data_IF_508711547435
#
_entry.id   IF_508711547435
#
_cell.length_a   1.000
_cell.length_b   1.000
_cell.length_c   1.000
_cell.angle_alpha   90.00
_cell.angle_beta   90.00
_cell.angle_gamma   90.00
#
_symmetry.space_group_name_H-M   'P 1'
#
loop_
_entity.id
_entity.type
_entity.pdbx_description
1 polymer ?
#
# COMPACT_ATOMS: atom_id res chain seq x y z
N UNK A 1 -12.16 -15.63 -11.41
CA UNK A 1 -11.01 -15.74 -11.21
C UNK A 1 -10.40 -16.42 -10.37
N UNK A 2 -11.30 -16.91 -9.33
CA UNK A 2 -10.54 -17.51 -8.35
C UNK A 2 -10.35 -19.31 -7.97
N UNK A 3 -11.54 -19.56 -9.32
CA UNK A 3 -12.00 -21.13 -9.18
C UNK A 3 -10.57 -22.09 -9.42
N UNK A 4 -9.86 -21.47 -9.90
CA UNK A 4 -8.82 -22.79 -10.43
C UNK A 4 -6.96 -22.08 -10.04
N UNK A 5 -7.45 -20.84 -8.78
CA UNK A 5 -6.19 -20.26 -8.21
C UNK A 5 -5.34 -19.30 -9.40
N UNK A 6 -6.36 -19.40 -10.36
CA UNK A 6 -5.32 -18.76 -12.02
C UNK A 6 -4.93 -17.34 -12.03
N UNK A 7 -4.84 -16.06 -10.62
CA UNK A 7 -4.05 -15.35 -10.63
C UNK A 7 -3.38 -15.20 -9.55
N UNK A 8 -2.52 -15.30 -9.42
CA UNK A 8 -1.25 -14.71 -8.58
C UNK A 8 -1.18 -13.21 -7.73
N UNK A 9 -1.02 -13.00 -6.60
CA UNK A 9 -0.88 -11.53 -6.05
C UNK A 9 -0.14 -10.73 -7.24
N UNK A 10 0.60 -11.27 -7.05
CA UNK A 10 2.04 -10.59 -8.17
C UNK A 10 1.08 -10.42 -9.70
N UNK A 11 0.76 -11.35 -10.23
CA UNK A 11 -0.07 -11.10 -11.56
C UNK A 11 -1.03 -9.98 -11.13
N UNK A 12 -1.73 -9.74 -10.53
CA UNK A 12 -2.97 -9.06 -9.91
C UNK A 12 -2.11 -7.31 -10.06
N UNK A 13 -0.66 -7.25 -9.17
CA UNK A 13 0.14 -6.32 -9.06
C UNK A 13 0.49 -5.37 -10.81
N UNK A 14 1.27 -6.61 -11.60
CA UNK A 14 1.59 -6.38 -13.01
C UNK A 14 -0.07 -5.71 -14.14
N UNK A 15 -1.06 -6.17 -13.73
CA UNK A 15 -2.33 -5.81 -14.31
C UNK A 15 -2.31 -4.00 -13.50
N UNK A 16 -2.31 -4.31 -12.79
CA UNK A 16 -2.24 -2.46 -11.95
C UNK A 16 -0.83 -1.95 -12.53
N UNK A 17 0.33 -2.10 -13.34
CA UNK A 17 0.88 -1.52 -13.93
C UNK A 17 0.89 -1.50 -15.29
N UNK A 18 0.77 -2.39 -15.92
CA UNK A 18 0.36 -2.45 -17.58
C UNK A 18 -0.54 -0.74 -18.20
N UNK A 19 -1.00 -0.49 -16.96
CA UNK A 19 -1.96 1.03 -17.63
C UNK A 19 -3.05 0.76 -16.78
N UNK A 20 -3.73 1.81 -17.30
CA UNK A 20 -5.08 2.27 -17.13
C UNK A 20 -6.19 1.58 -17.43
N UNK A 21 -6.00 0.18 -17.83
CA UNK A 21 -7.20 -0.23 -18.53
C UNK A 21 -7.94 -1.31 -17.36
N UNK A 22 -6.96 -2.29 -16.41
CA UNK A 22 -7.77 -2.47 -15.27
C UNK A 22 -7.64 -2.46 -14.35
N UNK A 23 -9.08 -1.85 -13.91
CA UNK A 23 -9.38 -1.69 -12.68
C UNK A 23 -9.92 -2.39 -11.50
N UNK A 24 -9.75 -3.82 -12.11
CA UNK A 24 -10.71 -4.29 -10.31
C UNK A 24 -10.83 -6.45 -11.23
N UNK A 25 -11.51 -7.19 -10.39
CA UNK A 25 -11.98 -8.39 -10.64
C UNK A 25 -13.23 -8.70 -10.44
N UNK A 26 -13.95 -9.50 -10.83
CA UNK A 26 -15.62 -9.96 -10.19
C UNK A 26 -14.90 -10.63 -8.85
N UNK A 27 -15.54 -10.30 -7.49
CA UNK A 27 -15.42 -10.45 -6.47
C UNK A 27 -16.32 -11.59 -5.78
N UNK A 28 -16.92 -12.48 -7.00
CA UNK A 28 -17.71 -13.58 -6.87
C UNK A 28 -17.68 -14.20 -7.99
N UNK A 29 -18.21 -16.10 -7.80
CA UNK A 29 -18.06 -17.15 -8.72
C UNK A 29 -19.29 -16.63 -9.52
N UNK A 30 -19.78 -17.30 -10.63
CA UNK A 30 -20.64 -17.50 -11.72
C UNK A 30 -21.10 -18.75 -10.71
N UNK A 31 -21.82 -18.95 -11.55
CA UNK A 31 -23.11 -20.14 -11.94
C UNK A 31 -23.46 -20.73 -10.30
N UNK A 32 -24.20 -19.69 -9.93
CA UNK A 32 -24.14 -19.79 -8.35
C UNK A 32 -25.50 -20.54 -8.10
N UNK A 33 -26.09 -21.30 -8.98
CA UNK A 33 -27.00 -22.60 -9.08
C UNK A 33 -26.37 -24.23 -8.61
N UNK A 34 -25.52 -24.13 -9.02
CA UNK A 34 -24.60 -25.73 -9.31
C UNK A 34 -23.96 -26.01 -7.87
N UNK A 35 -24.35 -27.10 -7.87
CA UNK A 35 -24.41 -27.64 -6.15
C UNK A 35 -22.76 -27.83 -6.12
N UNK A 36 -21.63 -27.84 -6.83
CA UNK A 36 -20.28 -27.79 -6.49
C UNK A 36 -19.93 -26.83 -5.88
N UNK A 37 -20.50 -25.31 -6.95
CA UNK A 37 -20.09 -24.02 -6.18
C UNK A 37 -20.86 -23.49 -4.85
N UNK A 38 -22.22 -24.33 -4.69
CA UNK A 38 -22.92 -24.29 -3.54
C UNK A 38 -21.87 -24.82 -2.57
N UNK A 39 -21.45 -26.02 -2.40
CA UNK A 39 -21.15 -26.74 -1.28
C UNK A 39 -19.61 -25.97 -1.30
N UNK A 40 -18.90 -25.36 -1.89
CA UNK A 40 -17.39 -25.12 -2.07
C UNK A 40 -18.09 -23.51 -1.52
N UNK A 41 -18.77 -22.77 -1.89
CA UNK A 41 -19.26 -21.46 -0.78
C UNK A 41 -20.11 -21.85 0.46
N UNK A 42 -20.25 -22.62 1.15
CA UNK A 42 -20.29 -23.44 2.13
C UNK A 42 -19.21 -24.23 3.09
N UNK A 43 -18.30 -24.96 2.24
CA UNK A 43 -16.79 -24.70 2.53
C UNK A 43 -16.12 -23.68 3.23
N UNK A 44 -16.70 -22.60 2.51
CA UNK A 44 -15.77 -20.91 3.20
C UNK A 44 -16.79 -19.60 3.69
N UNK A 45 -17.83 -20.78 4.40
CA UNK A 45 -18.47 -20.27 5.28
C UNK A 45 -19.19 -18.99 4.79
N UNK A 46 -20.07 -19.77 3.44
CA UNK A 46 -20.36 -18.79 2.58
C UNK A 46 -20.06 -17.76 1.57
N UNK A 47 -18.91 -17.57 1.51
CA UNK A 47 -18.04 -16.57 0.95
C UNK A 47 -18.27 -17.20 -0.80
N UNK A 48 -18.12 -16.02 -1.44
CA UNK A 48 -18.06 -16.39 -2.91
C UNK A 48 -17.17 -16.16 -3.83
N UNK A 49 -15.72 -15.50 -2.80
CA UNK A 49 -14.49 -15.57 -3.63
C UNK A 49 -13.68 -15.21 -2.32
N UNK A 50 -12.77 -16.44 -2.53
CA UNK A 50 -11.50 -16.01 -1.09
C UNK A 50 -10.72 -14.74 -1.03
N UNK A 51 -10.36 -14.35 -2.21
CA UNK A 51 -9.43 -12.93 -2.40
C UNK A 51 -10.22 -12.18 -2.56
N UNK A 52 -11.45 -12.00 -2.13
CA UNK A 52 -12.33 -10.72 -1.86
C UNK A 52 -12.53 -10.81 -0.38
N UNK A 53 -13.09 -12.16 -0.26
CA UNK A 53 -13.43 -12.38 1.41
C UNK A 53 -12.42 -12.27 2.57
N UNK A 54 -11.11 -12.65 2.30
CA UNK A 54 -10.31 -13.34 3.30
C UNK A 54 -9.67 -11.77 3.70
N UNK A 55 -9.84 -11.39 4.81
CA UNK A 55 -9.37 -10.30 5.53
C UNK A 55 -7.77 -10.86 5.52
N UNK A 56 -7.01 -9.77 5.11
CA UNK A 56 -5.52 -9.67 4.67
C UNK A 56 -4.85 -10.39 3.70
N UNK A 57 -6.21 -10.67 2.33
CA UNK A 57 -5.07 -11.62 1.31
C UNK A 57 -5.16 -10.68 -0.20
N UNK A 58 -5.30 -10.98 -1.05
CA UNK A 58 -5.81 -10.43 -2.22
C UNK A 58 -5.91 -8.84 -2.23
N UNK A 59 -7.10 -8.69 -2.18
CA UNK A 59 -7.79 -7.42 -2.05
C UNK A 59 -7.04 -6.58 -0.83
N UNK A 60 -7.01 -6.89 -0.05
CA UNK A 60 -6.04 -5.93 1.12
C UNK A 60 -4.53 -5.77 1.06
N UNK A 61 -4.21 -6.45 0.16
CA UNK A 61 -2.65 -6.43 0.10
C UNK A 61 -2.61 -5.13 -1.05
N UNK A 62 -3.55 -5.52 -2.33
CA UNK A 62 -3.44 -4.38 -2.89
C UNK A 62 -3.80 -3.12 -2.61
N UNK A 63 -4.88 -2.82 -1.63
CA UNK A 63 -5.56 -1.94 -0.97
C UNK A 63 -4.22 -1.19 -0.12
N UNK A 64 -3.62 -1.99 0.39
CA UNK A 64 -2.96 -1.21 1.12
C UNK A 64 -1.91 -0.71 1.17
N UNK A 65 -1.34 -1.61 -0.59
CA UNK A 65 -0.43 -0.37 -1.84
C UNK A 65 -0.52 0.01 -2.48
N UNK A 66 -1.94 1.03 -2.14
CA UNK A 66 -2.42 2.51 -2.35
C UNK A 66 -2.96 1.77 -4.01
N UNK A 67 -2.93 0.93 -4.38
CA UNK A 67 -3.48 0.58 -5.94
C UNK A 67 -5.40 0.53 -5.26
N UNK A 68 -5.96 1.49 -6.27
CA UNK A 68 -7.39 1.48 -6.52
C UNK A 68 -7.95 0.16 -6.82
N UNK A 69 -7.79 -0.68 -6.58
CA UNK A 69 -8.74 -2.33 -7.13
C UNK A 69 -9.97 -2.17 -6.21
N UNK A 70 -11.07 -2.27 -7.97
CA UNK A 70 -12.33 -2.18 -7.41
C UNK A 70 -12.99 -3.81 -7.42
N UNK A 71 -13.71 -4.09 -7.38
CA UNK A 71 -14.44 -5.43 -7.65
C UNK A 71 -16.09 -4.98 -8.23
N UNK A 72 -16.66 -6.06 -8.58
CA UNK A 72 -17.85 -6.27 -8.73
C UNK A 72 -18.60 -7.63 -8.53
N UNK A 73 -19.85 -8.08 -8.49
CA UNK A 73 -20.55 -9.39 -8.68
C UNK A 73 -21.00 -9.66 -10.04
N UNK A 74 -21.05 -10.80 -10.64
CA UNK A 74 -21.90 -11.00 -12.01
C UNK A 74 -22.55 -12.78 -12.16
N UNK A 75 -23.58 -12.09 -13.35
CA UNK A 75 -23.87 -14.10 -12.81
C UNK A 75 -23.30 -14.74 -13.73
N UNK A 76 -22.36 -14.22 -14.84
CA UNK A 76 -21.58 -15.74 -16.01
C UNK A 76 -23.22 -16.63 -16.85
N UNK A 77 -24.46 -16.28 -16.66
CA UNK A 77 -25.56 -16.35 -17.44
C UNK A 77 -25.26 -16.86 -18.38
N UNK A 78 -25.86 -18.34 -18.59
CA UNK A 78 -25.20 -19.43 -19.54
C UNK A 78 -26.56 -20.03 -19.96
N UNK A 79 -27.17 -20.16 -18.66
CA UNK A 79 -28.62 -20.75 -19.00
C UNK A 79 -29.65 -21.13 -17.74
N UNK A 80 -31.03 -21.01 -17.99
CA UNK A 80 -31.91 -21.20 -16.64
C UNK A 80 -31.31 -22.74 -15.71
N UNK A 81 -30.69 -23.43 -16.31
CA UNK A 81 -30.30 -24.97 -15.43
C UNK A 81 -29.06 -24.88 -14.59
N UNK A 82 -28.74 -24.03 -14.43
CA UNK A 82 -27.77 -23.69 -13.40
C UNK A 82 -27.16 -22.07 -13.00
N UNK A 83 -28.28 -21.28 -13.80
CA UNK A 83 -27.95 -20.04 -13.39
C UNK A 83 -29.06 -18.87 -12.82
N UNK A 84 -28.81 -18.20 -12.25
CA UNK A 84 -29.32 -17.21 -11.80
C UNK A 84 -29.93 -15.90 -13.26
N UNK A 85 -31.33 -15.75 -13.59
CA UNK A 85 -31.70 -14.54 -14.37
C UNK A 85 -30.52 -13.58 -14.04
N UNK A 86 -30.00 -12.75 -15.28
CA UNK A 86 -29.00 -11.98 -15.08
C UNK A 86 -29.80 -10.16 -14.11
N UNK A 87 -29.26 -10.41 -13.06
CA UNK A 87 -30.00 -9.32 -11.89
C UNK A 87 -30.45 -10.01 -10.96
N UNK A 88 -30.68 -11.14 -10.81
CA UNK A 88 -32.08 -12.40 -9.98
C UNK A 88 -31.05 -12.16 -8.81
N UNK A 89 -29.80 -12.75 -8.48
CA UNK A 89 -29.31 -12.82 -7.43
C UNK A 89 -28.07 -12.27 -7.02
N UNK A 90 -27.45 -12.11 -8.48
CA UNK A 90 -26.19 -11.08 -8.22
C UNK A 90 -26.60 -9.48 -8.53
N UNK A 91 -26.14 -8.59 -8.18
CA UNK A 91 -26.23 -6.98 -8.82
C UNK A 91 -24.86 -5.99 -8.13
N UNK A 92 -24.53 -5.39 -9.07
CA UNK A 92 -23.76 -4.35 -8.79
C UNK A 92 -24.08 -2.80 -9.18
N UNK A 93 -24.18 -1.98 -8.20
CA UNK A 93 -25.18 -0.76 -8.12
C UNK A 93 -23.82 0.23 -8.70
N UNK A 94 -23.80 0.81 -9.40
CA UNK A 94 -22.61 1.69 -9.82
C UNK A 94 -23.64 3.26 -9.54
N UNK A 95 -22.87 4.60 -8.31
CA UNK A 95 -23.04 5.66 -8.94
C UNK A 95 -22.13 6.45 -10.12
N UNK A 96 -23.90 6.72 -11.50
CA UNK A 96 -23.52 7.03 -13.07
C UNK A 96 -23.45 8.49 -12.86
N UNK A 97 -22.36 9.41 -13.38
CA UNK A 97 -22.87 10.60 -13.00
C UNK A 97 -23.52 11.09 -14.63
N UNK A 98 -24.27 10.13 -15.00
CA UNK A 98 -25.19 10.37 -16.07
C UNK A 98 -25.44 9.11 -16.85
N UNK A 99 -26.84 8.61 -17.79
CA UNK A 99 -27.54 7.42 -18.16
C UNK A 99 -26.45 7.40 -19.48
N UNK A 100 -26.00 8.20 -19.76
CA UNK A 100 -24.89 8.05 -21.18
C UNK A 100 -24.52 6.68 -21.01
N UNK A 101 -23.83 5.92 -21.99
CA UNK A 101 -22.23 5.11 -22.41
C UNK A 101 -21.00 6.14 -21.75
N UNK A 102 -21.08 7.25 -21.86
CA UNK A 102 -19.85 7.90 -21.48
C UNK A 102 -20.39 7.64 -19.78
N UNK A 103 -21.01 8.23 -19.22
CA UNK A 103 -21.67 8.45 -17.82
C UNK A 103 -21.48 7.15 -17.37
N UNK A 104 -21.85 5.89 -17.81
CA UNK A 104 -21.71 4.42 -17.22
C UNK A 104 -20.29 4.07 -17.39
N UNK A 105 -19.58 4.17 -18.25
CA UNK A 105 -18.39 3.91 -18.29
C UNK A 105 -17.24 4.92 -16.88
N UNK A 106 -17.89 6.23 -16.91
CA UNK A 106 -17.77 6.84 -16.02
C UNK A 106 -17.71 6.27 -14.00
N UNK A 107 -18.71 6.11 -14.17
CA UNK A 107 -19.62 5.50 -13.10
C UNK A 107 -18.58 3.79 -12.73
N UNK A 108 -18.34 3.25 -13.67
CA UNK A 108 -17.67 1.92 -13.67
C UNK A 108 -16.14 2.08 -13.07
N UNK A 109 -15.14 3.32 -14.01
CA UNK A 109 -14.09 3.31 -13.49
C UNK A 109 -13.86 4.27 -12.04
N UNK A 110 -15.16 4.57 -11.52
CA UNK A 110 -14.96 5.94 -10.49
C UNK A 110 -15.38 4.54 -9.33
N UNK A 111 -15.39 3.81 -9.67
CA UNK A 111 -15.88 2.68 -8.62
C UNK A 111 -16.86 2.87 -7.60
N UNK A 112 -17.24 4.14 -7.41
CA UNK A 112 -18.98 4.53 -5.74
C UNK A 112 -19.71 3.22 -6.54
N UNK A 113 -19.72 2.35 -6.15
CA UNK A 113 -20.30 1.12 -6.18
C UNK A 113 -20.57 -0.02 -4.96
N UNK A 114 -21.32 -0.88 -4.91
CA UNK A 114 -21.60 -1.86 -4.10
C UNK A 114 -22.14 -3.13 -4.71
N UNK A 115 -21.82 -4.13 -4.45
CA UNK A 115 -22.43 -5.49 -5.10
C UNK A 115 -23.24 -6.00 -3.38
N UNK A 116 -24.05 -6.87 -3.98
CA UNK A 116 -25.27 -7.30 -3.27
C UNK A 116 -25.28 -8.48 -3.76
N UNK A 117 -26.02 -9.99 -3.26
CA UNK A 117 -26.03 -11.05 -3.40
C UNK A 117 -27.72 -10.87 -2.97
N UNK A 118 -29.23 -11.72 -3.81
CA UNK A 118 -30.27 -11.46 -2.96
C UNK A 118 -31.35 -10.43 -2.45
N UNK A 119 -30.64 -9.03 -2.46
CA UNK A 119 -31.13 -7.85 -2.23
C UNK A 119 -31.14 -7.69 -1.44
N UNK A 120 -30.12 -8.29 -0.05
CA UNK A 120 -30.13 -7.90 1.60
C UNK A 120 -30.07 -6.54 1.49
N UNK A 121 -29.82 -6.21 0.78
CA UNK A 121 -29.78 -4.39 1.21
C UNK A 121 -30.35 -3.91 -0.81
N UNK A 122 -30.64 -2.51 0.04
CA UNK A 122 -31.19 -2.12 -1.81
C UNK A 122 -30.60 -0.52 -1.56
N UNK A 123 -30.02 -0.20 -0.34
CA UNK A 123 -29.14 1.23 -0.90
C UNK A 123 -28.08 0.93 0.06
N UNK A 124 -27.36 1.28 -0.16
CA UNK A 124 -25.49 1.85 1.19
C UNK A 124 -25.20 3.16 0.28
N UNK A 125 -25.01 4.11 1.45
CA UNK A 125 -23.98 5.17 1.28
C UNK A 125 -23.06 5.14 2.53
N UNK A 126 -21.96 4.98 2.09
CA UNK A 126 -20.26 4.69 2.72
C UNK A 126 -19.33 5.82 2.65
N UNK A 127 -19.24 6.79 3.61
CA UNK A 127 -19.07 8.17 3.39
C UNK A 127 -17.37 7.91 4.39
N UNK A 128 -16.63 8.71 4.15
CA UNK A 128 -15.70 9.56 5.14
C UNK A 128 -15.79 11.00 5.04
N UNK A 129 -15.69 11.48 5.93
CA UNK A 129 -15.35 12.56 6.10
C UNK A 129 -13.87 13.15 7.26
N UNK A 130 -13.47 14.61 6.50
CA UNK A 130 -12.30 15.32 7.19
C UNK A 130 -12.00 16.55 7.04
N UNK A 131 -12.07 17.11 7.93
CA UNK A 131 -12.74 18.44 7.60
C UNK A 131 -13.82 19.16 6.80
N UNK A 132 -13.46 19.57 6.22
CA UNK A 132 -14.54 20.23 5.35
C UNK A 132 -14.58 19.01 3.72
N UNK A 133 -13.60 18.42 3.94
CA UNK A 133 -13.98 16.81 3.28
C UNK A 133 -14.64 16.06 2.82
N UNK A 134 -15.58 15.36 1.88
CA UNK A 134 -15.66 13.90 1.81
C UNK A 134 -15.57 13.22 1.08
N UNK A 135 -15.34 11.97 0.97
CA UNK A 135 -15.08 10.93 0.09
C UNK A 135 -16.24 9.95 0.08
N UNK A 136 -16.61 9.15 -0.90
CA UNK A 136 -17.72 8.29 -0.86
C UNK A 136 -16.69 7.11 -1.46
N UNK A 137 -17.18 5.73 -0.86
CA UNK A 137 -16.40 4.43 -1.71
C UNK A 137 -16.63 4.55 -3.25
N UNK A 138 -15.19 4.10 -3.42
CA UNK A 138 -14.52 4.15 -4.22
C UNK A 138 -13.39 5.61 -4.46
N UNK A 139 -13.62 6.82 -4.20
CA UNK A 139 -13.53 7.73 -4.03
C UNK A 139 -11.46 7.39 -3.15
N UNK A 140 -11.27 8.72 -3.13
CA UNK A 140 -10.19 8.80 -1.84
C UNK A 140 -10.24 10.01 -1.54
N UNK A 141 -10.10 9.85 -0.07
CA UNK A 141 -10.13 11.38 1.39
C UNK A 141 -8.91 11.20 1.21
N UNK A 142 -8.13 12.60 1.21
CA UNK A 142 -6.88 13.18 1.69
C UNK A 142 -7.30 13.92 2.81
N UNK A 143 -6.18 13.31 3.80
CA UNK A 143 -6.19 13.58 5.19
C UNK A 143 -4.49 14.21 5.55
N UNK A 144 -4.82 14.80 6.82
CA UNK A 144 -3.09 15.14 7.24
C UNK A 144 -3.19 13.87 8.44
N UNK A 145 -2.20 13.18 8.78
CA UNK A 145 -1.83 12.65 9.79
C UNK A 145 -2.33 13.16 10.91
N UNK A 146 -3.20 12.22 12.07
CA UNK A 146 -3.55 12.49 13.13
C UNK A 146 -4.71 13.65 13.28
N UNK A 147 -5.27 13.98 11.96
CA UNK A 147 -6.43 14.66 11.52
C UNK A 147 -7.91 13.95 11.93
N UNK A 148 -8.76 14.33 12.66
CA UNK A 148 -9.76 13.08 13.11
C UNK A 148 -10.71 13.28 12.00
N UNK A 149 -10.91 12.00 11.68
CA UNK A 149 -11.77 11.27 10.65
C UNK A 149 -13.22 10.92 11.23
N UNK A 150 -14.66 11.03 10.36
CA UNK A 150 -15.73 10.09 10.56
C UNK A 150 -16.20 9.51 9.39
N UNK A 151 -16.00 8.03 9.79
CA UNK A 151 -16.74 7.54 8.60
C UNK A 151 -18.16 6.87 9.00
N UNK A 152 -19.29 7.53 7.76
CA UNK A 152 -20.61 6.43 8.61
C UNK A 152 -20.58 6.01 7.17
N UNK A 153 -21.38 4.92 7.86
CA UNK A 153 -22.17 3.93 7.11
C UNK A 153 -23.46 4.15 7.10
N UNK A 154 -24.35 3.85 5.83
CA UNK A 154 -26.26 4.17 5.95
C UNK A 154 -26.15 2.79 5.02
N UNK A 155 -27.15 1.69 5.32
CA UNK A 155 -27.74 0.61 4.88
C UNK A 155 -28.95 0.99 5.14
N UNK A 156 -29.76 0.53 3.97
CA UNK A 156 -31.06 0.25 3.49
C UNK A 156 -31.64 -1.30 3.70
N UNK A 157 -31.86 -2.07 4.82
CA UNK A 157 -31.89 -3.61 4.63
C UNK A 157 -32.91 -3.88 3.67
N UNK A 158 -32.79 -4.94 2.91
CA UNK A 158 -33.57 -5.35 1.92
C UNK A 158 -34.03 -7.08 2.50
N UNK A 159 -34.05 -7.95 1.85
CA UNK A 159 -34.48 -9.34 1.93
C UNK A 159 -33.55 -9.78 3.05
N UNK A 160 -34.39 -10.43 3.83
CA UNK A 160 -33.85 -11.22 5.62
C UNK A 160 -33.30 -10.34 6.45
N UNK A 161 -32.28 -10.91 7.61
CA UNK A 161 -32.03 -10.11 8.62
C UNK A 161 -30.86 -9.94 8.37
N UNK A 162 -29.78 -8.76 8.23
CA UNK A 162 -28.67 -8.69 8.40
C UNK A 162 -28.17 -9.43 9.87
N UNK A 163 -27.19 -10.00 9.59
CA UNK A 163 -26.42 -10.74 10.96
C UNK A 163 -25.31 -9.22 11.52
N UNK A 164 -24.75 -8.43 10.53
CA UNK A 164 -23.60 -7.42 11.42
C UNK A 164 -23.08 -7.04 9.96
N UNK A 165 -22.44 -5.37 10.13
CA UNK A 165 -21.45 -4.77 8.99
C UNK A 165 -20.32 -4.92 9.38
N UNK A 166 -19.41 -5.48 8.67
CA UNK A 166 -17.46 -5.80 8.83
C UNK A 166 -17.31 -4.35 8.18
N UNK A 167 -16.69 -3.67 8.92
CA UNK A 167 -15.69 -2.59 8.09
C UNK A 167 -13.67 -3.37 8.52
N UNK A 168 -13.46 -3.45 7.10
CA UNK A 168 -11.85 -3.91 7.28
C UNK A 168 -10.95 -2.93 6.26
N UNK A 169 -9.96 -2.63 7.26
CA UNK A 169 -9.08 -1.63 7.09
C UNK A 169 -7.53 -1.83 7.66
N UNK A 170 -6.65 -1.03 7.07
CA UNK A 170 -5.33 -1.13 7.71
C UNK A 170 -5.02 -0.32 8.61
N UNK A 171 -5.84 0.49 9.73
CA UNK A 171 -5.72 1.55 10.33
C UNK A 171 -5.06 1.05 11.21
N UNK A 172 -4.85 0.14 11.85
CA UNK A 172 -3.30 -0.02 12.85
C UNK A 172 -2.55 -0.91 12.75
N UNK A 173 -2.47 -0.71 11.48
CA UNK A 173 -0.67 -0.44 10.36
C UNK A 173 -1.04 -1.76 9.74
N UNK A 174 -0.15 -2.07 8.93
CA UNK A 174 0.09 -2.92 7.25
C UNK A 174 -0.88 -3.69 7.42
N UNK A 175 -1.14 -4.79 8.59
CA UNK A 175 -1.77 -5.51 8.71
C UNK A 175 -3.48 -5.43 9.00
N UNK A 176 -4.90 -6.01 8.19
CA UNK A 176 -6.12 -5.70 7.46
C UNK A 176 -6.37 -6.12 9.18
N UNK A 177 -7.33 -5.05 9.87
CA UNK A 177 -8.61 -4.99 10.82
C UNK A 177 -9.58 -4.98 10.56
N UNK A 178 -10.67 -5.81 11.48
CA UNK A 178 -11.85 -5.47 11.80
C UNK A 178 -12.30 -5.41 12.76
N UNK A 179 -13.80 -4.16 12.50
CA UNK A 179 -14.35 -3.59 13.18
C UNK A 179 -15.91 -4.28 12.53
N UNK A 180 -17.16 -4.59 13.66
CA UNK A 180 -18.33 -5.28 13.62
C UNK A 180 -19.20 -4.33 13.75
N UNK A 181 -20.24 -3.87 13.07
CA UNK A 181 -21.44 -2.95 12.99
C UNK A 181 -22.51 -4.27 13.35
N UNK A 182 -23.19 -5.09 14.66
CA UNK A 182 -24.33 -5.38 14.81
C UNK A 182 -25.66 -4.30 15.22
N UNK A 183 -26.82 -4.80 14.92
CA UNK A 183 -27.93 -4.34 15.45
C UNK A 183 -28.07 -3.27 16.86
N UNK A 184 -26.53 -3.96 17.55
CA UNK A 184 -26.29 -2.76 18.88
C UNK A 184 -25.98 -1.57 18.85
N UNK A 185 -25.04 -1.42 17.25
CA UNK A 185 -24.33 -0.03 17.55
C UNK A 185 -25.05 0.58 16.29
N UNK A 186 -26.36 0.16 15.45
CA UNK A 186 -27.50 0.93 14.58
C UNK A 186 -28.10 1.92 14.89
N UNK A 187 -28.40 2.80 14.33
CA UNK A 187 -29.50 4.21 14.70
C UNK A 187 -30.10 3.58 13.12
N UNK A 188 -31.72 3.70 13.79
CA UNK A 188 -32.40 4.04 12.90
C UNK A 188 -32.58 5.03 12.52
N UNK A 189 -32.86 5.25 10.95
CA UNK A 189 -33.33 6.76 10.48
C UNK A 189 -34.18 6.84 9.38
N UNK A 190 -35.66 6.65 9.35
CA UNK A 190 -36.53 5.88 8.72
C UNK A 190 -36.18 4.82 8.17
N UNK A 191 -36.09 3.87 7.06
CA UNK A 191 -35.73 2.71 6.24
C UNK A 191 -34.37 2.65 6.70
N UNK A 192 -33.49 3.29 6.94
CA UNK A 192 -32.26 2.92 6.92
C UNK A 192 -31.55 3.16 8.52
N UNK A 193 -30.52 2.11 8.72
CA UNK A 193 -30.04 1.59 9.64
C UNK A 193 -28.11 2.64 9.69
N UNK A 194 -28.20 3.58 10.49
CA UNK A 194 -26.68 4.15 10.04
C UNK A 194 -25.77 3.86 11.78
N UNK A 195 -24.57 3.85 11.21
CA UNK A 195 -23.33 3.40 12.36
C UNK A 195 -22.26 4.46 12.07
N UNK A 196 -21.73 4.70 13.11
CA UNK A 196 -20.14 5.60 13.06
C UNK A 196 -18.72 4.86 13.47
N UNK A 197 -17.97 5.31 12.88
CA UNK A 197 -16.80 4.77 13.01
C UNK A 197 -15.74 6.00 12.99
N UNK A 198 -15.15 6.38 14.18
CA UNK A 198 -14.41 7.70 14.30
C UNK A 198 -13.19 7.42 14.74
N UNK A 199 -12.48 7.82 13.87
CA UNK A 199 -10.55 7.47 14.02
C UNK A 199 -9.88 8.83 13.92
N UNK A 200 -8.49 8.54 14.13
CA UNK A 200 -7.65 9.12 13.20
C UNK A 200 -6.70 8.83 12.44
N UNK A 201 -6.65 9.87 11.99
CA UNK A 201 -5.56 9.30 10.09
C UNK A 201 -4.43 8.83 10.94
N UNK A 202 -4.15 7.75 10.20
CA UNK A 202 -2.59 7.31 10.31
C UNK A 202 -1.14 7.55 9.89
N UNK A 203 -0.07 6.85 10.62
CA UNK A 203 1.26 7.87 9.53
C UNK A 203 1.22 7.28 8.17
N UNK A 204 0.55 6.52 8.09
CA UNK A 204 0.28 5.92 6.53
C UNK A 204 -1.23 6.11 5.85
N UNK A 205 -0.52 5.91 4.45
CA UNK A 205 -2.56 5.76 3.79
C UNK A 205 -2.68 4.33 4.16
N UNK A 206 -4.26 4.46 4.06
CA UNK A 206 -5.29 3.42 4.37
C UNK A 206 -6.10 3.13 3.22
N UNK A 207 -6.96 2.22 3.77
CA UNK A 207 -7.83 1.76 3.08
C UNK A 207 -9.48 1.24 3.73
N UNK A 208 -10.55 1.91 3.46
CA UNK A 208 -11.52 1.53 4.37
C UNK A 208 -12.61 0.75 3.41
N UNK A 209 -12.89 -0.66 3.14
CA UNK A 209 -13.70 -1.80 2.65
C UNK A 209 -14.89 -2.09 3.57
N UNK A 210 -15.81 -2.42 3.34
CA UNK A 210 -17.10 -2.93 3.95
C UNK A 210 -17.44 -4.18 3.40
N UNK A 211 -18.06 -4.59 3.86
CA UNK A 211 -18.74 -5.98 3.62
C UNK A 211 -20.01 -6.11 4.80
N UNK A 212 -21.17 -6.81 4.20
CA UNK A 212 -22.13 -7.69 5.72
C UNK A 212 -23.01 -8.75 4.77
N UNK A 213 -23.27 -9.45 5.63
CA UNK A 213 -24.58 -10.45 5.40
C UNK A 213 -25.71 -10.40 6.23
N UNK A 214 -26.58 -11.44 5.43
CA UNK A 214 -27.82 -11.87 6.03
C UNK A 214 -27.85 -13.39 6.35
N UNK A 215 -29.12 -13.53 7.17
CA UNK A 215 -29.87 -14.47 7.17
C UNK A 215 -30.75 -14.37 6.22
N UNK A 216 -30.85 -15.52 5.48
CA UNK A 216 -32.29 -16.14 4.70
C UNK A 216 -32.68 -17.51 4.75
N UNK A 217 -33.25 -17.32 3.79
CA UNK A 217 -33.76 -19.16 3.66
C UNK A 217 -32.99 -19.95 2.30
N UNK A 218 -32.64 -18.45 2.05
CA UNK A 218 -31.46 -19.74 1.05
C UNK A 218 -30.08 -20.19 1.31
N UNK A 219 -29.65 -21.26 0.55
CA UNK A 219 -28.66 -22.48 0.69
C UNK A 219 -27.30 -21.97 0.74
N UNK A 220 -27.13 -20.65 0.33
CA UNK A 220 -25.84 -19.54 0.73
C UNK A 220 -26.09 -18.53 0.88
N UNK A 221 -25.11 -18.07 2.38
CA UNK A 221 -25.41 -17.05 2.85
C UNK A 221 -24.72 -15.86 1.70
N UNK A 222 -25.96 -14.74 1.57
CA UNK A 222 -25.59 -13.87 1.01
C UNK A 222 -25.01 -12.88 1.63
N UNK A 223 -24.23 -12.02 0.59
CA UNK A 223 -23.65 -10.73 0.98
C UNK A 223 -23.57 -9.74 0.47
N UNK A 224 -23.13 -8.31 0.83
CA UNK A 224 -22.62 -7.14 -0.02
C UNK A 224 -21.51 -7.04 0.54
N UNK A 225 -21.22 -6.23 -0.45
CA UNK A 225 -19.94 -5.35 -0.38
C UNK A 225 -19.58 -4.03 -1.22
N UNK A 226 -19.14 -2.88 -0.50
CA UNK A 226 -18.47 -1.79 -1.15
C UNK A 226 -17.32 -1.90 -1.23
N UNK A 227 -17.08 -1.07 -3.10
CA UNK A 227 -15.51 -0.34 -2.78
C UNK A 227 -15.09 0.38 -1.98
N UNK A 228 -13.90 0.03 -1.92
CA UNK A 228 -13.11 0.99 -0.81
C UNK A 228 -13.06 2.42 -1.21
N UNK A 229 -12.62 2.81 0.45
CA UNK A 229 -12.83 4.48 0.58
C UNK A 229 -11.14 4.19 0.90
N UNK A 230 -10.09 5.01 -0.38
CA UNK A 230 -8.29 5.54 -0.06
C UNK A 230 -8.57 6.62 0.69
N UNK A 231 -7.38 6.21 1.82
CA UNK A 231 -7.38 7.28 2.76
C UNK A 231 -5.43 7.81 2.37
N UNK A 232 -5.07 9.36 1.59
CA UNK A 232 -4.13 9.48 1.04
C UNK A 232 -3.65 10.55 2.05
N UNK A 233 -2.71 10.22 3.20
CA UNK A 233 -2.28 10.94 4.35
C UNK A 233 -0.95 11.49 4.10
N UNK A 234 -1.07 12.66 3.71
CA UNK A 234 -0.16 13.70 4.18
C UNK A 234 0.48 13.44 5.46
N UNK A 235 1.50 12.82 5.65
CA UNK A 235 2.47 13.21 7.11
C UNK A 235 2.47 14.40 7.01
N UNK A 236 1.98 14.61 8.56
CA UNK A 236 2.66 16.03 9.19
C UNK A 236 3.95 16.21 8.96
N UNK A 237 4.41 17.44 8.72
CA UNK A 237 5.87 17.29 8.58
C UNK A 237 6.58 16.89 9.86
N UNK A 238 6.99 15.67 9.81
CA UNK A 238 8.25 15.27 10.92
C UNK A 238 8.70 15.76 9.14
N UNK A 239 9.32 16.98 10.31
CA UNK A 239 10.89 17.05 10.86
C UNK A 239 11.93 16.25 10.59
N UNK A 240 11.94 15.72 8.87
CA UNK A 240 12.28 15.00 8.38
C UNK A 240 14.15 14.78 8.53
N UNK A 241 14.81 13.78 8.86
CA UNK A 241 15.80 13.41 8.31
C UNK A 241 15.71 12.76 7.01
N UNK A 242 15.74 14.01 5.95
CA UNK A 242 16.13 12.84 4.65
C UNK A 242 17.68 13.13 4.37
N UNK A 243 18.12 12.04 4.36
CA UNK A 243 19.46 11.83 3.64
C UNK A 243 19.77 11.41 2.79
N UNK A 244 20.27 11.81 1.51
CA UNK A 244 20.50 11.36 0.30
C UNK A 244 21.83 10.87 0.39
N UNK A 245 22.37 9.87 0.46
CA UNK A 245 23.13 8.97 0.76
C UNK A 245 24.23 8.64 -0.29
N UNK A 246 25.65 8.83 -0.44
CA UNK A 246 26.74 8.53 -1.47
C UNK A 246 26.45 8.29 -2.74
N UNK A 247 26.91 9.32 -3.21
CA UNK A 247 27.35 9.30 -5.27
C UNK A 247 28.60 8.67 -4.67
N UNK A 248 29.30 6.97 -5.10
CA UNK A 248 30.68 7.48 -5.15
C UNK A 248 30.60 6.95 -6.10
N UNK A 249 32.07 8.24 -6.56
CA UNK A 249 33.03 8.80 -7.39
C UNK A 249 34.03 8.03 -7.86
N UNK A 250 34.41 7.81 -8.65
CA UNK A 250 35.80 7.23 -8.53
C UNK A 250 36.85 8.95 -8.88
N UNK A 251 37.41 8.82 -8.35
CA UNK A 251 38.18 10.60 -8.40
C UNK A 251 39.49 9.83 -9.25
N UNK A 252 39.88 9.91 -10.37
CA UNK A 252 40.88 10.04 -11.46
C UNK A 252 40.81 9.53 -12.68
N UNK A 253 41.26 9.38 -13.34
CA UNK A 253 41.09 8.15 -14.98
C UNK A 253 41.92 7.31 -14.41
N UNK A 254 41.29 6.01 -14.46
CA UNK A 254 41.86 4.80 -14.32
C UNK A 254 42.44 4.75 -16.01
N UNK A 255 43.76 5.07 -15.95
CA UNK A 255 44.66 4.17 -17.54
C UNK A 255 43.83 3.00 -18.22
N UNK A 256 43.93 3.08 -19.25
CA UNK A 256 43.15 1.64 -20.00
C UNK A 256 44.42 1.71 -20.93
N UNK A 257 45.11 0.52 -20.42
CA UNK A 257 44.56 -0.74 -19.61
C UNK A 257 45.13 -0.58 -18.34
N UNK A 258 44.36 -0.93 -17.01
CA UNK A 258 44.83 -0.33 -15.86
C UNK A 258 46.31 -0.95 -15.25
N UNK A 259 46.85 -0.02 -14.57
CA UNK A 259 48.08 -0.36 -14.34
C UNK A 259 48.28 -0.81 -12.76
N UNK A 260 48.85 -2.64 -13.06
CA UNK A 260 48.75 -3.06 -11.83
C UNK A 260 49.77 -2.42 -11.03
N UNK A 261 49.20 -2.26 -9.33
CA UNK A 261 50.03 -1.34 -8.34
C UNK A 261 49.09 0.43 -8.51
N UNK A 262 49.03 0.95 -9.19
CA UNK A 262 47.92 2.07 -9.30
C UNK A 262 46.80 2.29 -8.16
N UNK A 263 46.67 3.47 -7.35
CA UNK A 263 45.61 3.67 -6.15
C UNK A 263 44.51 4.22 -6.82
N UNK A 264 43.32 3.58 -6.47
CA UNK A 264 42.25 4.43 -7.53
C UNK A 264 41.82 4.68 -5.82
N UNK A 265 41.21 6.54 -5.84
CA UNK A 265 40.94 7.22 -4.75
C UNK A 265 39.32 7.00 -4.88
N UNK A 266 38.42 6.55 -4.34
CA UNK A 266 37.31 6.73 -3.70
C UNK A 266 36.91 8.49 -3.39
N UNK A 267 35.77 8.67 -2.95
CA UNK A 267 34.82 9.68 -2.51
C UNK A 267 33.55 9.26 -2.74
N UNK A 268 33.10 9.57 -1.06
CA UNK A 268 31.79 9.11 -0.71
C UNK A 268 31.28 10.85 -0.45
N UNK A 269 29.94 11.46 -1.19
CA UNK A 269 29.50 12.53 -0.28
C UNK A 269 28.24 12.44 0.40
N UNK A 270 28.29 13.23 1.33
CA UNK A 270 26.90 13.36 1.70
C UNK A 270 26.45 14.71 2.16
N UNK A 271 24.85 14.57 2.02
CA UNK A 271 24.25 16.30 2.44
C UNK A 271 22.68 15.63 2.96
N UNK A 272 23.00 16.69 3.37
CA UNK A 272 21.35 16.90 4.82
C UNK A 272 20.78 17.88 4.00
N UNK A 273 20.00 17.27 3.09
CA UNK A 273 18.85 18.10 2.49
C UNK A 273 17.70 18.56 3.20
N UNK A 274 17.35 17.80 4.47
CA UNK A 274 16.07 18.01 5.25
C UNK A 274 16.52 19.31 6.30
N UNK A 275 15.29 19.71 6.96
CA UNK A 275 15.17 20.97 7.50
C UNK A 275 16.16 21.21 9.12
N UNK A 276 16.54 19.98 9.63
CA UNK A 276 17.30 19.32 11.43
C UNK A 276 18.77 18.88 11.05
N UNK A 277 19.27 19.20 12.24
CA UNK A 277 20.49 18.54 12.46
C UNK A 277 20.38 16.83 12.64
N UNK A 278 20.96 16.46 11.81
CA UNK A 278 21.29 14.65 12.55
C UNK A 278 22.23 14.82 13.36
N UNK A 279 22.06 13.85 14.39
CA UNK A 279 23.16 13.66 15.55
C UNK A 279 24.07 12.93 15.65
N UNK A 280 23.45 11.89 14.85
CA UNK A 280 25.10 10.56 14.71
C UNK A 280 24.40 9.85 13.06
N UNK A 281 25.23 10.80 12.51
CA UNK A 281 25.68 9.81 11.25
C UNK A 281 26.54 8.88 10.34
N UNK A 282 26.54 7.72 10.50
CA UNK A 282 27.21 6.82 10.69
C UNK A 282 27.39 6.27 8.52
N UNK A 283 27.91 6.24 8.10
CA UNK A 283 28.67 5.45 6.63
C UNK A 283 29.35 4.42 6.45
N UNK A 284 28.82 3.57 5.49
CA UNK A 284 29.37 2.77 5.49
C UNK A 284 29.60 2.37 3.74
N UNK A 285 31.01 1.67 3.38
CA UNK A 285 31.02 1.12 2.22
C UNK A 285 31.82 -0.13 2.02
N UNK A 286 31.22 -0.79 1.29
CA UNK A 286 32.50 -2.19 0.49
C UNK A 286 32.86 -1.66 -0.34
N UNK A 287 34.37 -1.58 -0.37
CA UNK A 287 35.40 -1.72 -1.95
C UNK A 287 34.89 -3.22 -2.12
N UNK A 288 35.28 -3.01 -3.99
CA UNK A 288 35.28 -4.04 -4.04
C UNK A 288 36.32 -4.28 -4.64
N UNK A 289 36.71 -5.71 -4.02
CA UNK A 289 38.21 -6.41 -3.57
C UNK A 289 38.49 -7.25 -4.75
N UNK A 290 37.94 -7.22 -5.54
CA UNK A 290 37.99 -8.82 -6.42
C UNK A 290 39.43 -8.50 -6.96
N UNK A 291 39.63 -7.33 -7.67
CA UNK A 291 40.92 -7.13 -8.82
C UNK A 291 41.73 -6.07 -8.16
N UNK A 292 41.62 -6.19 -6.31
CA UNK A 292 41.98 -4.91 -5.95
C UNK A 292 42.44 -5.46 -4.40
N UNK A 293 43.32 -4.29 -3.79
CA UNK A 293 43.37 -4.47 -2.10
C UNK A 293 42.98 -3.09 -1.68
N UNK A 294 42.46 -3.41 -0.25
CA UNK A 294 42.75 -2.00 0.73
C UNK A 294 44.00 -1.69 0.64
N UNK A 295 44.52 0.09 0.50
CA UNK A 295 45.01 0.45 1.34
C UNK A 295 44.91 1.48 2.55
N UNK A 296 45.77 0.62 3.84
CA UNK A 296 45.92 1.26 4.65
C UNK A 296 46.19 2.41 4.79
N UNK A 297 46.12 3.48 6.21
CA UNK A 297 45.96 4.43 6.37
C UNK A 297 45.50 5.29 5.56
N UNK A 298 44.76 4.87 4.66
CA UNK A 298 43.79 5.70 3.44
C UNK A 298 42.55 6.46 3.70
N UNK A 299 41.62 6.02 5.09
CA UNK A 299 41.06 7.42 5.44
C UNK A 299 41.04 8.32 5.50
N UNK A 300 40.19 9.15 4.87
CA UNK A 300 39.87 10.94 5.20
C UNK A 300 39.05 11.55 5.22
N UNK A 301 38.69 12.28 6.18
CA UNK A 301 37.45 13.21 6.12
C UNK A 301 37.58 14.32 5.96
N UNK A 302 36.46 15.16 4.97
CA UNK A 302 36.10 16.47 4.45
C UNK A 302 35.27 17.37 4.39
N UNK A 303 35.28 18.81 4.42
CA UNK A 303 34.33 18.93 3.92
C UNK A 303 33.75 19.26 2.62
N UNK A 304 32.60 19.76 2.00
CA UNK A 304 32.28 19.51 0.93
C UNK A 304 33.17 19.92 -0.58
N UNK A 305 34.16 20.84 -0.13
CA UNK A 305 34.88 22.08 -0.84
C UNK A 305 36.36 20.84 -0.43
N UNK A 306 36.92 19.77 0.19
CA UNK A 306 37.98 19.10 0.09
C UNK A 306 38.23 18.06 -0.76
N UNK A 307 39.35 17.52 -1.26
CA UNK A 307 39.77 16.94 -1.90
C UNK A 307 40.32 15.72 -1.52
N UNK A 308 41.30 14.72 -1.56
CA UNK A 308 41.46 13.32 -0.78
C UNK A 308 43.10 14.23 0.06
N UNK A 309 43.73 15.12 -0.77
CA UNK A 309 45.19 15.62 -0.38
C UNK A 309 44.38 16.36 1.31
N UNK A 310 43.48 17.26 0.87
CA UNK A 310 43.28 18.52 1.42
C UNK A 310 42.09 18.11 2.89
N UNK A 311 41.62 16.77 2.72
CA UNK A 311 40.91 16.19 3.97
C UNK A 311 41.71 15.15 5.01
N UNK A 312 40.82 15.38 6.36
CA UNK A 312 42.08 15.19 7.68
C UNK A 312 41.55 13.44 7.65
N UNK A 313 43.27 13.08 7.88
CA UNK A 313 43.43 11.99 8.12
C UNK A 313 43.31 11.06 9.05
N UNK A 314 42.86 10.12 8.93
CA UNK A 314 42.12 8.89 9.96
C UNK A 314 42.81 8.01 10.06
N UNK A 315 42.59 7.01 11.27
CA UNK A 315 43.20 5.69 11.26
C UNK A 315 42.29 4.51 10.84
N UNK A 316 43.09 3.66 10.58
CA UNK A 316 42.11 1.95 10.00
C UNK A 316 41.58 1.62 11.40
N UNK A 317 42.49 1.63 12.59
CA UNK A 317 41.94 1.07 13.78
C UNK A 317 40.48 2.00 14.58
N UNK A 318 39.73 0.79 15.34
CA UNK A 318 38.68 1.28 15.95
C UNK A 318 39.31 2.16 17.21
N UNK A 319 39.63 3.41 16.90
CA UNK A 319 40.02 4.30 18.41
C UNK A 319 40.33 5.57 18.42
N UNK A 320 38.33 5.28 18.07
CA UNK A 320 37.52 6.35 18.30
C UNK A 320 38.21 8.29 17.49
N UNK A 321 38.41 8.06 16.85
CA UNK A 321 39.47 9.09 15.57
C UNK A 321 37.78 9.19 14.70
N UNK A 322 36.58 8.68 14.98
CA UNK A 322 35.84 8.54 13.53
C UNK A 322 35.86 7.94 11.95
N UNK A 323 36.54 6.98 12.23
CA UNK A 323 36.84 5.89 10.65
C UNK A 323 37.78 4.81 11.44
N UNK A 324 37.17 3.65 10.93
CA UNK A 324 37.56 2.60 10.67
C UNK A 324 37.75 1.71 9.46
N UNK A 325 38.42 0.64 9.46
CA UNK A 325 38.30 -0.53 8.56
C UNK A 325 38.26 -1.92 8.81
N UNK A 326 37.31 -2.78 9.35
CA UNK A 326 36.93 -3.98 9.67
C UNK A 326 37.32 -5.06 9.29
N UNK A 327 38.20 -4.89 7.72
CA UNK A 327 38.51 -6.19 7.14
C UNK A 327 37.62 -6.06 5.92
N UNK A 328 36.45 -5.72 6.15
CA UNK A 328 35.22 -5.50 4.70
C UNK A 328 34.79 -4.57 4.24
N UNK A 329 34.69 -3.80 5.14
CA UNK A 329 33.66 -2.25 4.75
C UNK A 329 34.56 -1.68 5.76
N UNK A 330 34.76 -0.32 4.95
CA UNK A 330 34.82 1.24 5.51
C UNK A 330 33.63 1.32 6.09
N UNK A 331 33.89 2.20 7.70
CA UNK A 331 33.05 2.87 8.34
C UNK A 331 33.30 4.17 8.20
N UNK A 332 32.63 5.39 8.77
CA UNK A 332 32.61 7.13 8.93
C UNK A 332 31.73 7.28 9.58
N UNK A 333 31.69 7.77 11.18
CA UNK A 333 31.19 8.03 12.16
C UNK A 333 31.10 9.65 11.98
N UNK A 334 30.52 10.21 11.17
CA UNK A 334 30.09 11.80 10.74
C UNK A 334 29.83 12.50 11.86
N UNK A 335 28.64 11.61 12.62
CA UNK A 335 28.62 12.50 14.03
C UNK A 335 27.34 13.45 13.37
N UNK A 336 27.21 14.72 14.23
CA UNK A 336 26.38 15.99 13.94
C UNK A 336 26.24 16.49 12.58
N UNK A 337 25.42 16.71 11.42
CA UNK A 337 25.33 17.13 10.40
C UNK A 337 24.35 17.93 10.11
N UNK A 338 24.40 19.57 10.48
CA UNK A 338 22.99 20.24 10.17
C UNK A 338 22.49 20.73 9.24
N UNK A 339 21.08 21.24 9.20
CA UNK A 339 20.48 21.83 7.50
C UNK A 339 21.76 21.82 6.68
N UNK A 340 20.90 21.69 4.86
CA UNK A 340 22.33 22.15 4.11
C UNK A 340 23.56 21.80 4.36
N UNK A 341 24.28 21.01 5.26
CA UNK A 341 25.54 21.13 5.42
C UNK A 341 26.05 19.86 4.67
N UNK A 342 27.28 19.82 3.68
CA UNK A 342 27.71 18.26 3.47
C UNK A 342 29.20 18.31 3.49
N UNK A 343 29.67 16.84 3.02
CA UNK A 343 30.75 16.86 3.48
C UNK A 343 31.34 15.53 2.48
N UNK A 344 32.55 15.09 2.64
CA UNK A 344 32.87 14.20 1.84
C UNK A 344 33.98 12.63 2.27
N UNK A 345 34.05 11.89 2.32
CA UNK A 345 34.79 11.13 2.99
C UNK A 345 35.42 10.69 1.52
N UNK A 346 36.74 9.47 1.93
CA UNK A 346 37.82 8.78 0.77
C UNK A 346 38.14 7.37 1.66
N UNK A 347 38.74 6.68 1.16
CA UNK A 347 39.84 6.03 0.73
C UNK A 347 40.03 5.58 -0.54
N UNK A 348 41.15 4.20 -0.35
CA UNK A 348 42.22 3.59 -1.82
C UNK A 348 41.77 2.45 -1.70
N UNK A 349 42.19 1.90 -2.97
CA UNK A 349 42.39 0.64 -3.10
C UNK A 349 43.19 0.46 -4.08
N UNK A 350 44.47 -0.62 -4.40
CA UNK A 350 45.53 -0.86 -5.26
C UNK A 350 45.46 -1.61 -5.96
N UNK A 351 45.11 -1.73 -6.96
CA UNK A 351 44.87 -2.86 -8.30
C UNK A 351 46.18 -3.98 -8.28
N UNK A 352 45.43 -4.98 -8.32
CA UNK A 352 46.49 -6.22 -8.49
C UNK A 352 47.42 -6.28 -9.48
#
# INVERSE_FOLDING_TARGET
>A
PSRDAGYRLDQLRDYSEAGSVCIGFAGDWGHKKYSDIISLAQSMNGYHDPKTAWIGDNWDQLLSEGRKWLIRFEDDFHGESGDFWPGEYSKTYYYCPSKTYEGVIKGIRGGCSYAVHNNIITGLEFTASCGTQTAMMGETLDAAQGQAITLTIRVQPGSGSLNGIELISNLTGTAASTCVFTSNEWTTQGDWRQMQYNFTAPNHNFYLRLRGSATTTGTITPWFYANPIIGSVTLAAREQLIITIATRTTLGTISSPPVPGADITYCLTYENTGTQAIQRLSITDKPDLTHAEYVADSLRMGTAGSTYETAREKTDDDDNDDADWDGTIVIFDVGTVPPSSSGRLYFRVRIR
#
